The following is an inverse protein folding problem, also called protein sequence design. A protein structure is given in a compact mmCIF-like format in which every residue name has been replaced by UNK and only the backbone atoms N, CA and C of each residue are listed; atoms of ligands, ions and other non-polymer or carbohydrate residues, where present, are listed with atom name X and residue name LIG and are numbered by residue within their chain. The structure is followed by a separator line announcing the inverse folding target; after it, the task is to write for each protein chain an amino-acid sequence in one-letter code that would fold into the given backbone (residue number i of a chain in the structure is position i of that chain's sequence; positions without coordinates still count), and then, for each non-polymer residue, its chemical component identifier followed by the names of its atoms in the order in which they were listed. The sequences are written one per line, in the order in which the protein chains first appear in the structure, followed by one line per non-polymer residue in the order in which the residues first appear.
data_IF_019123088706
#
_entry.id   IF_019123088706
#
_cell.length_a   1.000
_cell.length_b   1.000
_cell.length_c   1.000
_cell.angle_alpha   90.00
_cell.angle_beta   90.00
_cell.angle_gamma   90.00
#
_symmetry.space_group_name_H-M   'P 1'
#
loop_
_entity.id
_entity.type
_entity.pdbx_description
1 polymer ?
#
# COMPACT_ATOMS: atom_id res chain seq x y z
N UNK A 1 37.23 -44.32 -54.80
CA UNK A 1 37.72 -43.90 -53.98
C UNK A 1 38.33 -42.47 -53.54
N UNK A 2 36.75 -42.07 -52.12
CA UNK A 2 36.80 -41.15 -51.58
C UNK A 2 36.77 -41.40 -50.44
N UNK A 3 37.81 -40.23 -49.62
CA UNK A 3 38.53 -40.58 -48.25
C UNK A 3 37.37 -39.76 -47.32
N UNK A 4 36.96 -39.77 -46.36
CA UNK A 4 35.74 -39.07 -46.02
C UNK A 4 36.46 -38.77 -44.33
N UNK A 5 37.55 -37.94 -44.64
CA UNK A 5 38.24 -37.76 -43.48
C UNK A 5 37.19 -36.87 -42.10
N UNK A 6 36.78 -37.57 -41.70
CA UNK A 6 36.24 -36.83 -40.29
C UNK A 6 36.65 -35.85 -39.15
N UNK A 7 36.63 -35.19 -39.68
CA UNK A 7 37.07 -33.88 -38.65
C UNK A 7 36.66 -33.75 -37.05
N UNK A 8 36.93 -34.21 -36.25
CA UNK A 8 36.25 -34.70 -34.69
C UNK A 8 35.90 -32.65 -34.42
N UNK A 9 35.20 -32.04 -33.73
CA UNK A 9 35.20 -30.85 -33.40
C UNK A 9 36.10 -30.75 -32.07
N UNK A 10 36.65 -29.36 -31.91
CA UNK A 10 37.19 -29.38 -30.63
C UNK A 10 36.67 -29.16 -29.49
N UNK A 11 37.54 -29.12 -27.91
CA UNK A 11 37.04 -29.07 -27.45
C UNK A 11 37.46 -28.20 -26.53
N UNK A 12 36.60 -27.78 -26.13
CA UNK A 12 36.27 -26.12 -25.56
C UNK A 12 35.55 -25.52 -25.57
N UNK A 13 34.66 -25.29 -24.40
CA UNK A 13 34.20 -24.89 -23.37
C UNK A 13 33.01 -24.60 -22.70
N UNK A 14 33.18 -25.69 -22.05
CA UNK A 14 32.02 -26.38 -20.73
C UNK A 14 32.70 -25.56 -19.79
N UNK A 15 32.54 -23.88 -19.29
CA UNK A 15 32.87 -23.19 -18.08
C UNK A 15 32.88 -21.95 -18.67
N UNK A 16 31.23 -21.65 -18.91
CA UNK A 16 31.21 -20.32 -18.41
C UNK A 16 29.39 -20.03 -18.64
N UNK A 17 29.06 -21.20 -17.24
CA UNK A 17 27.90 -20.87 -16.87
C UNK A 17 27.87 -19.77 -15.99
N UNK A 18 27.90 -18.92 -16.67
CA UNK A 18 27.54 -17.70 -15.49
C UNK A 18 27.12 -17.61 -14.72
N UNK A 19 27.11 -17.95 -12.87
CA UNK A 19 26.20 -18.50 -11.69
C UNK A 19 25.46 -16.62 -12.11
N UNK A 20 24.45 -16.62 -12.73
CA UNK A 20 23.82 -15.28 -12.42
C UNK A 20 23.51 -15.58 -10.88
N UNK A 21 24.02 -14.67 -9.84
CA UNK A 21 24.05 -14.60 -8.83
C UNK A 21 22.40 -13.90 -8.81
N UNK A 22 21.49 -14.34 -8.41
CA UNK A 22 20.53 -14.25 -8.01
C UNK A 22 20.37 -13.28 -6.82
N UNK A 23 20.55 -12.25 -6.56
CA UNK A 23 20.18 -11.48 -5.56
C UNK A 23 19.02 -11.65 -4.83
N UNK A 24 18.83 -11.81 -3.93
CA UNK A 24 17.78 -11.93 -3.03
C UNK A 24 16.69 -11.00 -3.03
N UNK A 25 15.68 -10.91 -4.13
CA UNK A 25 14.33 -9.73 -4.05
C UNK A 25 14.28 -9.83 -2.55
N UNK A 26 14.03 -8.60 -2.17
CA UNK A 26 14.19 -7.58 -0.99
C UNK A 26 12.41 -8.64 -0.26
N UNK A 27 11.80 -8.95 -1.28
CA UNK A 27 10.65 -9.29 -1.11
C UNK A 27 10.44 -11.43 -0.31
N UNK A 28 11.27 -11.40 -0.47
CA UNK A 28 11.80 -13.08 -0.04
C UNK A 28 11.52 -12.84 1.57
N UNK A 29 11.70 -11.95 2.44
CA UNK A 29 12.02 -11.89 3.56
C UNK A 29 10.91 -11.46 4.81
N UNK A 30 9.65 -10.79 4.25
CA UNK A 30 8.29 -10.53 4.60
C UNK A 30 7.53 -11.72 5.17
N UNK A 31 7.50 -11.97 6.37
CA UNK A 31 6.54 -13.11 7.08
C UNK A 31 5.42 -12.86 6.54
N UNK A 32 4.27 -13.62 6.38
CA UNK A 32 2.59 -13.44 6.46
C UNK A 32 2.43 -12.69 7.97
N UNK A 33 2.84 -12.76 8.95
CA UNK A 33 2.82 -12.16 10.09
C UNK A 33 3.04 -10.79 10.05
N UNK A 34 4.08 -10.47 9.24
CA UNK A 34 4.78 -8.55 9.39
C UNK A 34 3.72 -7.91 8.14
N UNK A 35 3.21 -8.65 7.00
CA UNK A 35 1.97 -8.50 6.25
C UNK A 35 0.61 -7.87 7.25
N UNK A 36 0.81 -8.83 7.87
CA UNK A 36 -0.70 -8.63 8.74
C UNK A 36 -0.71 -7.49 9.69
N UNK A 37 0.10 -7.32 10.41
CA UNK A 37 1.05 -6.25 11.26
C UNK A 37 1.04 -4.67 10.49
N UNK A 38 1.05 -4.79 9.69
CA UNK A 38 1.57 -3.68 8.78
C UNK A 38 0.06 -3.44 8.51
N UNK A 39 -0.26 -3.90 7.46
CA UNK A 39 -1.70 -4.00 7.16
C UNK A 39 -2.82 -3.25 8.42
N UNK A 40 -2.93 -4.18 9.77
CA UNK A 40 -3.89 -3.93 10.66
C UNK A 40 -3.16 -2.40 11.02
N UNK A 41 -2.05 -2.43 11.42
CA UNK A 41 -1.12 -0.68 11.71
C UNK A 41 -2.03 0.51 10.48
N UNK A 42 -2.31 0.24 9.44
CA UNK A 42 -2.49 1.09 8.29
C UNK A 42 -4.15 1.09 8.42
N UNK A 43 -4.60 0.08 8.43
CA UNK A 43 -6.32 0.35 8.62
C UNK A 43 -6.84 0.85 10.06
N UNK A 44 -6.36 0.79 10.83
CA UNK A 44 -6.52 1.23 12.73
C UNK A 44 -5.83 2.87 12.33
N UNK A 45 -7.07 3.75 11.79
CA UNK A 45 -6.06 5.10 12.18
C UNK A 45 -7.03 5.87 13.34
N UNK A 46 -6.93 7.02 13.72
CA UNK A 46 -7.71 7.85 14.74
C UNK A 46 -9.44 8.00 14.48
N UNK A 47 -9.68 7.98 13.29
CA UNK A 47 -11.21 8.21 12.48
C UNK A 47 -11.54 6.91 12.59
N UNK A 48 -10.71 5.72 12.92
CA UNK A 48 -11.78 4.52 13.74
C UNK A 48 -12.61 5.02 14.60
N UNK A 49 -11.66 5.56 15.83
CA UNK A 49 -12.61 5.76 17.15
C UNK A 49 -13.14 6.87 17.06
N UNK A 50 -13.08 8.25 16.33
CA UNK A 50 -13.89 9.26 16.79
C UNK A 50 -14.99 9.38 15.79
N UNK A 51 -14.59 8.68 14.41
CA UNK A 51 -15.71 8.52 13.27
C UNK A 51 -16.17 7.33 13.89
N UNK A 52 -16.07 6.46 14.43
CA UNK A 52 -17.31 5.26 14.76
C UNK A 52 -18.26 5.89 16.01
N UNK A 53 -17.34 6.89 16.95
CA UNK A 53 -18.43 7.75 17.93
C UNK A 53 -19.11 8.21 17.52
N UNK A 54 -19.35 9.40 16.22
CA UNK A 54 -20.15 9.89 15.94
C UNK A 54 -21.42 9.50 14.64
N UNK A 55 -20.71 8.23 14.10
CA UNK A 55 -21.68 7.18 14.03
C UNK A 55 -23.26 6.45 14.52
N UNK A 56 -22.66 6.18 16.03
CA UNK A 56 -23.23 5.72 16.68
C UNK A 56 -24.08 6.77 17.60
N UNK A 57 -23.22 7.84 17.46
CA UNK A 57 -24.83 8.74 18.29
C UNK A 57 -25.63 9.52 17.52
N UNK A 58 -25.80 9.52 15.71
CA UNK A 58 -26.22 9.68 14.70
C UNK A 58 -27.56 8.21 14.75
N UNK A 59 -26.92 7.27 14.52
CA UNK A 59 -28.28 6.35 14.37
C UNK A 59 -28.35 4.97 14.72
N UNK A 60 -27.72 5.14 16.62
CA UNK A 60 -27.74 3.99 17.35
C UNK A 60 -27.55 3.02 17.36
N UNK A 61 -27.88 2.07 17.90
CA UNK A 61 -27.63 0.80 17.34
C UNK A 61 -27.74 0.59 16.01
N UNK A 62 -28.41 0.97 14.62
CA UNK A 62 -28.31 0.66 13.23
C UNK A 62 -26.91 0.33 12.94
N UNK A 63 -26.29 1.18 13.83
CA UNK A 63 -24.69 1.39 13.39
C UNK A 63 -23.92 -0.12 13.22
N UNK A 64 -24.78 -0.60 13.77
CA UNK A 64 -23.65 -2.02 13.61
C UNK A 64 -24.42 -2.94 12.68
N UNK A 65 -25.54 -2.53 12.15
CA UNK A 65 -26.28 -3.06 10.32
C UNK A 65 -24.77 -2.31 9.50
N UNK A 66 -24.64 -0.95 9.54
CA UNK A 66 -23.98 -0.28 8.29
C UNK A 66 -22.96 -0.83 8.44
N UNK A 67 -22.25 -1.10 9.57
CA UNK A 67 -21.03 -1.50 9.61
C UNK A 67 -21.12 -3.05 8.87
N UNK A 68 -21.98 -3.72 9.43
CA UNK A 68 -22.07 -5.14 8.86
C UNK A 68 -22.09 -5.41 7.49
N UNK A 69 -22.65 -4.70 6.48
CA UNK A 69 -22.76 -4.30 4.91
C UNK A 69 -22.00 -3.76 4.60
N UNK A 70 -21.34 -2.73 4.92
CA UNK A 70 -20.32 -2.29 4.77
C UNK A 70 -18.98 -2.92 4.72
N UNK A 71 -18.79 -4.15 5.95
CA UNK A 71 -17.55 -4.71 5.90
C UNK A 71 -18.11 -5.77 5.05
N UNK A 72 -18.83 -6.38 4.63
CA UNK A 72 -19.24 -7.74 4.05
C UNK A 72 -18.85 -7.01 2.45
N UNK A 73 -19.37 -5.69 1.80
CA UNK A 73 -19.03 -5.26 0.65
C UNK A 73 -17.15 -5.22 0.57
N UNK A 74 -17.02 -4.51 1.69
CA UNK A 74 -15.45 -4.62 1.58
C UNK A 74 -14.27 -6.25 1.16
N UNK A 75 -15.35 -7.24 1.81
CA UNK A 75 -14.29 -8.30 2.16
C UNK A 75 -15.23 -8.94 0.50
N UNK A 76 -15.70 -8.29 -0.34
CA UNK A 76 -15.89 -8.83 -1.68
C UNK A 76 -15.17 -8.58 -2.55
N UNK A 77 -15.06 -7.30 -2.54
CA UNK A 77 -14.20 -6.28 -2.89
C UNK A 77 -12.91 -7.14 -3.08
N UNK A 78 -12.10 -6.83 -1.69
CA UNK A 78 -10.88 -7.35 -1.70
C UNK A 78 -10.42 -8.55 -1.79
N UNK A 79 -11.57 -10.02 -1.53
CA UNK A 79 -11.20 -11.23 -2.25
C UNK A 79 -11.52 -11.19 -4.05
N UNK A 80 -11.94 -10.37 -4.45
CA UNK A 80 -12.01 -10.42 -5.64
C UNK A 80 -10.56 -9.61 -6.41
N UNK A 81 -9.85 -8.48 -5.69
CA UNK A 81 -8.78 -8.07 -5.92
C UNK A 81 -7.43 -8.79 -5.65
N UNK A 82 -7.64 -9.89 -4.35
CA UNK A 82 -6.96 -11.25 -4.35
C UNK A 82 -6.99 -12.34 -5.50
N UNK A 83 -8.15 -12.33 -5.89
CA UNK A 83 -7.82 -13.70 -6.74
C UNK A 83 -7.49 -12.83 -8.35
N UNK A 84 -7.62 -11.80 -8.49
CA UNK A 84 -7.26 -10.75 -9.78
C UNK A 84 -5.63 -10.57 -9.22
N UNK A 85 -4.88 -10.50 -8.71
CA UNK A 85 -3.88 -10.17 -7.76
C UNK A 85 -2.53 -11.38 -8.14
N UNK A 86 -3.53 -12.58 -7.61
CA UNK A 86 -3.02 -13.96 -7.79
C UNK A 86 -2.95 -14.40 -9.20
N UNK A 87 -3.36 -14.19 -10.37
CA UNK A 87 -3.80 -14.64 -11.63
C UNK A 87 -2.81 -13.82 -12.20
N UNK A 88 -2.42 -12.40 -12.05
CA UNK A 88 -1.76 -11.51 -12.35
C UNK A 88 -1.18 -10.09 -11.36
N UNK A 89 -0.43 -10.21 -10.69
CA UNK A 89 0.59 -9.48 -10.27
C UNK A 89 0.96 -8.11 -10.99
N UNK A 90 0.53 -6.76 -11.12
CA UNK A 90 0.67 -5.70 -11.58
C UNK A 90 0.88 -4.47 -10.59
N UNK A 91 1.95 -3.89 -10.68
CA UNK A 91 2.57 -2.19 -10.06
C UNK A 91 1.08 -1.61 -10.07
N UNK A 92 0.77 -1.16 -9.39
CA UNK A 92 -0.56 -0.21 -9.56
C UNK A 92 -2.16 -1.10 -8.81
N UNK A 93 -1.98 -2.15 -9.44
CA UNK A 93 -2.93 -3.06 -8.55
C UNK A 93 -4.75 -2.64 -8.94
N UNK A 94 -5.28 -2.07 -8.63
CA UNK A 94 -6.96 -2.24 -8.53
C UNK A 94 -6.96 -0.95 -9.96
N UNK A 95 -6.13 0.11 -9.82
CA UNK A 95 -6.53 1.12 -11.06
C UNK A 95 -6.39 0.82 -12.20
N UNK A 96 -4.95 -0.84 -12.11
CA UNK A 96 -4.11 -1.03 -13.85
C UNK A 96 -6.00 -2.20 -13.51
N UNK A 97 -5.90 -2.92 -13.03
CA UNK A 97 -7.14 -3.88 -13.05
C UNK A 97 -8.60 -3.07 -13.63
N UNK A 98 -8.65 -1.95 -13.27
CA UNK A 98 -9.70 -0.92 -14.01
C UNK A 98 -9.45 -0.58 -15.20
N UNK A 99 -8.56 -0.52 -15.31
CA UNK A 99 -7.72 -0.03 -16.69
C UNK A 99 -8.16 -1.16 -17.82
N UNK A 100 -7.70 -2.38 -17.22
CA UNK A 100 -7.21 -3.36 -18.41
C UNK A 100 -8.88 -3.75 -18.40
N UNK A 101 -9.92 -3.68 -17.61
CA UNK A 101 -11.39 -4.35 -17.58
C UNK A 101 -12.31 -3.05 -17.94
N UNK A 102 -12.42 -1.74 -18.14
CA UNK A 102 -13.12 -0.73 -18.23
C UNK A 102 -12.73 0.50 -19.32
N UNK A 103 -10.87 -0.23 -19.23
CA UNK A 103 -10.33 1.09 -20.17
C UNK A 103 -9.56 2.12 -19.38
N UNK A 104 -8.90 2.99 -20.35
CA UNK A 104 -8.36 4.18 -19.77
C UNK A 104 -8.72 5.07 -18.94
N UNK A 105 -10.28 5.80 -19.00
CA UNK A 105 -10.66 6.83 -18.46
C UNK A 105 -10.96 5.78 -17.11
N UNK A 106 -11.30 4.82 -16.86
CA UNK A 106 -11.83 4.00 -15.53
C UNK A 106 -10.42 3.65 -14.72
N UNK A 107 -9.33 3.44 -15.05
CA UNK A 107 -7.90 3.89 -14.47
C UNK A 107 -7.81 5.33 -14.10
N UNK A 108 -7.94 5.79 -15.10
CA UNK A 108 -7.19 7.37 -14.80
C UNK A 108 -8.27 8.22 -13.52
N UNK A 109 -9.87 7.47 -13.35
CA UNK A 109 -10.63 8.24 -12.46
C UNK A 109 -10.78 7.43 -11.18
N UNK A 110 -10.18 6.14 -11.22
CA UNK A 110 -9.89 5.36 -9.85
C UNK A 110 -8.82 5.77 -9.25
N UNK A 111 -7.59 6.82 -10.44
CA UNK A 111 -6.12 6.66 -9.79
C UNK A 111 -6.41 7.88 -9.24
N UNK A 112 -7.26 9.39 -9.15
CA UNK A 112 -7.61 10.11 -9.49
C UNK A 112 -8.98 10.04 -7.65
N UNK A 113 -9.36 9.38 -7.40
CA UNK A 113 -10.37 8.84 -6.71
C UNK A 113 -9.52 8.78 -5.55
N UNK A 114 -8.47 7.53 -5.73
CA UNK A 114 -7.74 7.11 -4.63
C UNK A 114 -6.74 8.39 -4.27
N UNK A 115 -6.03 9.16 -4.74
CA UNK A 115 -5.30 10.05 -4.40
C UNK A 115 -5.95 11.05 -3.79
N UNK A 116 -7.10 11.29 -4.07
CA UNK A 116 -8.06 12.10 -2.93
C UNK A 116 -8.65 11.75 -1.88
N UNK A 117 -8.59 10.32 -1.99
CA UNK A 117 -9.56 9.52 -1.07
C UNK A 117 -8.26 9.88 0.68
N UNK A 118 -7.11 9.35 -0.11
CA UNK A 118 -5.78 9.45 0.86
C UNK A 118 -5.45 10.78 1.66
N UNK A 119 -5.37 11.93 0.27
CA UNK A 119 -5.37 13.14 0.90
C UNK A 119 -6.42 13.63 2.35
N UNK A 120 -7.43 12.97 1.59
CA UNK A 120 -8.61 13.68 2.87
C UNK A 120 -8.16 12.69 3.95
N UNK A 121 -7.83 11.49 4.13
CA UNK A 121 -7.61 10.50 5.11
C UNK A 121 -7.32 11.15 6.26
N UNK A 122 -5.52 11.92 5.49
CA UNK A 122 -4.59 12.34 6.19
C UNK A 122 -5.20 13.75 6.88
N UNK A 123 -5.62 14.47 5.84
CA UNK A 123 -6.47 15.49 6.40
C UNK A 123 -7.41 15.72 7.62
N UNK A 124 -7.85 14.56 7.81
CA UNK A 124 -9.26 13.98 9.02
C UNK A 124 -8.26 13.55 10.21
N UNK A 125 -7.03 12.87 9.96
CA UNK A 125 -6.46 12.48 10.84
C UNK A 125 -5.87 13.04 11.42
N UNK A 126 -4.94 14.23 10.65
CA UNK A 126 -4.21 15.36 11.27
C UNK A 126 -4.99 16.41 12.09
N UNK A 127 -6.47 17.01 12.12
CA UNK A 127 -7.33 17.27 12.40
C UNK A 127 -7.66 17.08 13.74
N UNK A 128 -8.16 15.35 13.79
CA UNK A 128 -8.90 14.56 14.99
C UNK A 128 -7.51 14.73 15.56
N UNK A 129 -6.28 14.41 15.79
CA UNK A 129 -4.87 14.35 16.68
C UNK A 129 -5.01 16.09 16.89
N UNK A 130 -4.98 16.67 16.25
CA UNK A 130 -4.82 18.59 16.88
C UNK A 130 -5.86 18.48 17.88
N UNK A 131 -6.96 17.66 17.92
CA UNK A 131 -8.05 18.27 18.82
C UNK A 131 -8.33 17.96 19.51
N UNK A 132 -7.49 16.34 19.94
CA UNK A 132 -7.19 15.67 21.00
C UNK A 132 -5.93 15.99 22.01
N UNK A 133 -5.23 16.87 21.22
CA UNK A 133 -4.11 17.58 21.79
C UNK A 133 -4.34 18.73 22.67
N UNK A 134 -5.39 19.21 21.59
CA UNK A 134 -6.53 20.57 22.41
C UNK A 134 -6.41 20.51 23.91
N UNK A 135 -7.20 19.22 23.88
CA UNK A 135 -8.16 18.60 24.91
C UNK A 135 -6.97 18.48 26.21
N UNK A 136 -5.34 18.40 26.01
CA UNK A 136 -4.81 18.44 27.01
C UNK A 136 -3.76 19.58 26.90
N UNK A 137 -3.71 20.61 26.49
CA UNK A 137 -2.94 21.71 26.32
C UNK A 137 -3.90 22.95 25.57
N UNK A 138 -4.89 23.54 26.65
CA UNK A 138 -6.26 24.52 25.87
C UNK A 138 -5.37 25.42 25.49
N UNK A 139 -4.01 25.79 26.29
CA UNK A 139 -3.44 27.18 25.72
C UNK A 139 -2.92 27.32 24.04
N UNK A 140 -2.63 26.19 23.54
CA UNK A 140 -2.77 26.08 21.86
C UNK A 140 -3.56 25.84 21.15
N UNK A 141 -3.98 26.60 20.10
CA UNK A 141 -4.81 25.78 19.15
C UNK A 141 -4.65 24.81 18.40
N UNK A 142 -5.90 24.24 18.17
CA UNK A 142 -5.87 22.83 17.38
C UNK A 142 -5.32 22.78 16.39
N UNK A 143 -5.46 23.64 15.41
CA UNK A 143 -4.68 24.03 13.97
C UNK A 143 -3.46 23.49 14.23
N UNK A 144 -2.58 24.49 15.65
CA UNK A 144 -1.14 23.90 15.51
C UNK A 144 -0.82 22.97 15.98
N UNK A 145 -1.14 21.97 16.31
CA UNK A 145 -0.50 20.71 16.71
C UNK A 145 -1.28 19.55 15.13
N UNK A 146 -2.06 20.13 14.63
CA UNK A 146 -2.47 19.48 13.49
C UNK A 146 -1.44 19.97 12.09
N UNK A 147 -0.72 20.91 11.86
CA UNK A 147 0.21 21.51 11.41
C UNK A 147 1.35 20.61 12.07
N UNK A 148 1.99 21.32 12.97
CA UNK A 148 2.70 19.81 13.58
C UNK A 148 2.99 19.21 13.25
N UNK A 149 2.07 18.21 12.93
CA UNK A 149 2.13 16.58 12.62
C UNK A 149 1.86 16.48 11.62
N UNK A 150 1.19 17.34 10.56
CA UNK A 150 1.80 17.13 9.49
C UNK A 150 2.99 17.37 8.88
N UNK A 151 3.91 18.52 9.29
CA UNK A 151 4.98 18.41 8.94
C UNK A 151 5.94 17.57 9.55
N UNK A 152 6.03 17.19 11.13
CA UNK A 152 6.87 16.21 10.99
C UNK A 152 6.71 14.45 10.86
N UNK A 153 5.63 14.26 10.34
CA UNK A 153 5.37 13.52 9.36
C UNK A 153 5.89 13.45 8.25
N UNK A 154 5.69 15.10 7.03
CA UNK A 154 6.63 14.80 6.30
C UNK A 154 8.25 14.74 6.13
N UNK A 155 8.67 15.28 7.22
CA UNK A 155 10.03 15.34 7.62
C UNK A 155 10.57 14.17 7.75
N UNK A 156 9.93 13.06 8.56
CA UNK A 156 10.03 11.80 8.99
C UNK A 156 10.07 11.26 7.12
N UNK A 157 9.13 11.24 6.93
CA UNK A 157 9.08 10.50 5.29
C UNK A 157 10.68 10.97 4.50
N UNK A 158 10.83 12.71 4.15
CA UNK A 158 11.47 12.49 3.05
C UNK A 158 12.67 12.36 4.05
N UNK A 159 13.28 12.20 4.97
CA UNK A 159 14.49 11.47 5.88
C UNK A 159 14.51 10.14 5.77
N UNK A 160 13.59 9.76 5.72
CA UNK A 160 13.64 8.12 5.54
C UNK A 160 13.78 8.00 3.88
N UNK A 161 13.33 8.53 3.01
CA UNK A 161 13.62 8.47 1.56
C UNK A 161 15.09 8.76 1.15
N UNK A 162 15.55 9.93 1.63
CA UNK A 162 16.91 10.06 2.15
C UNK A 162 18.10 9.06 2.29
N UNK A 163 17.59 8.14 3.22
CA UNK A 163 18.54 6.93 3.88
C UNK A 163 18.31 5.89 2.81
N UNK A 164 17.07 5.38 2.00
CA UNK A 164 17.30 4.63 1.20
C UNK A 164 17.75 5.35 -0.48
N UNK A 165 18.11 6.00 -0.65
CA UNK A 165 18.89 6.95 -1.68
C UNK A 165 20.62 7.16 -1.56
N UNK A 166 21.06 6.67 -0.64
CA UNK A 166 22.78 6.73 -0.12
C UNK A 166 22.95 5.11 -0.24
N UNK A 167 21.86 4.37 -0.09
CA UNK A 167 22.44 2.74 0.06
C UNK A 167 22.60 2.11 -1.10
N UNK A 168 22.07 2.94 -2.63
CA UNK A 168 22.39 1.96 -3.62
C UNK A 168 24.00 2.63 -4.57
#
# INVERSE_FOLDING_TARGET
MQDHTTLAPPPGNATAQTQASTKPSAHASLRPRHLTMIALGGIIGASLFVGSGSVIRSVGPAALISYAIGGALVILVMRMLGEMSANRPVVGSFMEYARDGLGEWAGFTIGWLYWYFWVGVVAFEAVIVGRILHEWIPMVPDWTFALAGLLLLTLSNLMSLRSFGETE
#
